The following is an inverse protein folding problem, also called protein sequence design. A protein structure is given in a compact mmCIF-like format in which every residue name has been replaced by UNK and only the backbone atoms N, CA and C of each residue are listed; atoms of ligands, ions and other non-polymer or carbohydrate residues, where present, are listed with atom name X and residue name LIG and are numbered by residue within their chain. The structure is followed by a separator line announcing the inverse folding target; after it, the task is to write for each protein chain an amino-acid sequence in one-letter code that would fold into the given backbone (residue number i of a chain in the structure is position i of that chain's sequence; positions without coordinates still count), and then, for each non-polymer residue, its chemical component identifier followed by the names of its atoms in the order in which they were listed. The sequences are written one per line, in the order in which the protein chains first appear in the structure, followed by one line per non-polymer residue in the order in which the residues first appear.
data_IF_341861770380
#
_entry.id   IF_341861770380
#
_cell.length_a   1.000
_cell.length_b   1.000
_cell.length_c   1.000
_cell.angle_alpha   90.00
_cell.angle_beta   90.00
_cell.angle_gamma   90.00
#
_symmetry.space_group_name_H-M   'P 1'
#
loop_
_entity.id
_entity.type
_entity.pdbx_description
1 polymer ?
#
# COMPACT_ATOMS: atom_id res chain seq x y z
N UNK A 1 4.73 -2.91 0.71
CA UNK A 1 5.89 -3.79 0.64
C UNK A 1 5.75 -5.03 1.27
N UNK A 2 6.57 -6.14 0.44
CA UNK A 2 6.27 -7.22 0.75
C UNK A 2 7.30 -7.64 1.82
N UNK A 3 7.31 -9.10 2.17
CA UNK A 3 8.33 -10.04 3.30
C UNK A 3 9.75 -9.50 3.67
N UNK A 4 10.38 -9.28 1.97
CA UNK A 4 11.57 -8.52 1.56
C UNK A 4 11.91 -7.39 1.40
N UNK A 5 11.06 -6.62 1.74
CA UNK A 5 11.48 -4.99 1.87
C UNK A 5 11.04 -4.44 0.79
N UNK A 6 10.79 -5.03 -0.61
CA UNK A 6 10.63 -4.37 -1.68
C UNK A 6 9.19 -3.83 -1.79
N UNK A 7 9.40 -2.48 -2.88
CA UNK A 7 8.10 -1.90 -3.08
C UNK A 7 7.32 -2.54 -4.29
N UNK A 8 5.62 -2.83 -3.69
CA UNK A 8 5.47 -4.05 -4.46
C UNK A 8 4.13 -2.50 -5.39
N UNK A 9 3.65 -1.47 -4.48
CA UNK A 9 2.73 -0.58 -5.50
C UNK A 9 2.86 0.72 -4.69
N UNK A 10 2.83 1.82 -5.58
CA UNK A 10 2.25 3.19 -4.49
C UNK A 10 0.86 3.27 -5.02
N UNK A 11 0.05 4.09 -3.59
CA UNK A 11 -1.46 4.10 -3.69
C UNK A 11 -1.82 5.46 -3.63
N UNK A 12 -1.31 5.95 -3.86
CA UNK A 12 -0.99 7.39 -3.78
C UNK A 12 -0.07 8.38 -4.10
N UNK A 13 -0.47 9.15 -4.67
CA UNK A 13 0.61 10.03 -5.82
C UNK A 13 0.86 11.93 -5.68
N UNK A 14 -0.39 12.02 -4.76
CA UNK A 14 -0.81 13.29 -4.50
C UNK A 14 -0.25 13.77 -3.59
N UNK A 15 -0.84 14.93 -3.09
CA UNK A 15 -0.78 15.25 -1.82
C UNK A 15 -2.59 15.55 -1.38
N UNK A 16 -2.88 14.56 -0.66
CA UNK A 16 -3.98 14.69 -0.41
C UNK A 16 -4.26 15.79 0.84
N UNK A 17 -5.66 16.63 0.71
CA UNK A 17 -5.85 17.84 1.51
C UNK A 17 -6.05 17.57 2.64
N UNK A 18 -6.73 18.87 3.43
CA UNK A 18 -7.28 18.48 4.87
C UNK A 18 -8.50 17.34 4.52
N UNK A 19 -8.61 16.31 5.67
CA UNK A 19 -9.97 15.72 5.56
C UNK A 19 -9.57 13.92 5.58
N UNK A 20 -10.65 12.69 5.32
CA UNK A 20 -10.63 11.66 5.52
C UNK A 20 -10.20 11.44 4.29
N UNK A 21 -9.89 9.86 3.98
CA UNK A 21 -9.16 9.33 2.40
C UNK A 21 -9.45 8.22 2.65
N UNK A 22 -10.29 7.48 1.68
CA UNK A 22 -10.09 6.03 1.00
C UNK A 22 -8.70 5.82 0.30
N UNK A 23 -8.09 4.48 0.20
CA UNK A 23 -7.31 4.39 -0.85
C UNK A 23 -7.95 2.31 -0.64
N UNK A 24 -8.11 2.11 -2.18
CA UNK A 24 -8.30 1.02 -2.14
C UNK A 24 -7.18 0.41 -3.14
N UNK A 25 -6.13 -0.54 -2.42
CA UNK A 25 -5.45 -1.03 -3.27
C UNK A 25 -5.88 -2.67 -4.04
N UNK A 26 -5.87 -3.23 -5.42
CA UNK A 26 -6.53 -3.96 -5.85
C UNK A 26 -5.69 -4.92 -6.46
N UNK A 27 -4.86 -5.33 -5.09
CA UNK A 27 -3.89 -6.50 -5.18
C UNK A 27 -2.98 -6.90 -6.53
N UNK A 28 -2.32 -5.86 -7.15
CA UNK A 28 -1.10 -5.57 -8.39
C UNK A 28 -0.23 -4.71 -7.88
N UNK A 29 0.54 -5.00 -8.50
CA UNK A 29 1.86 -4.35 -8.56
C UNK A 29 1.96 -3.14 -8.76
N UNK A 30 2.58 -2.05 -9.29
CA UNK A 30 3.20 -0.84 -10.08
C UNK A 30 3.11 -1.37 -11.53
N UNK A 31 3.52 -3.09 -12.21
CA UNK A 31 3.06 -3.29 -13.59
C UNK A 31 2.30 -3.49 -13.77
N UNK A 32 0.63 -4.35 -13.04
CA UNK A 32 -0.26 -4.38 -13.44
C UNK A 32 -0.43 -5.78 -12.81
N UNK A 33 0.57 -6.46 -12.50
CA UNK A 33 0.32 -8.23 -12.40
C UNK A 33 0.31 -8.30 -10.56
N UNK A 34 -0.72 -8.91 -10.74
CA UNK A 34 -1.58 -9.68 -9.82
C UNK A 34 -0.11 -10.29 -8.54
N UNK A 35 -0.39 -9.77 -7.25
CA UNK A 35 0.50 -9.95 -6.61
C UNK A 35 0.10 -11.21 -5.97
N UNK A 36 1.19 -12.55 -5.51
CA UNK A 36 1.15 -13.73 -5.05
C UNK A 36 0.42 -13.49 -3.32
N UNK A 37 -0.32 -14.67 -3.23
CA UNK A 37 -0.68 -14.73 -1.89
C UNK A 37 0.66 -14.71 -0.54
N UNK A 38 0.26 -13.92 -0.12
CA UNK A 38 1.37 -13.52 1.29
C UNK A 38 1.03 -12.13 1.91
N UNK A 39 2.07 -12.09 2.81
CA UNK A 39 1.97 -10.77 3.67
C UNK A 39 2.17 -9.36 2.97
N UNK A 40 2.02 -8.36 3.32
CA UNK A 40 2.14 -7.07 2.67
C UNK A 40 2.10 -5.75 3.81
N UNK A 41 2.98 -4.87 3.83
CA UNK A 41 2.49 -4.05 4.27
C UNK A 41 2.50 -2.64 3.78
N UNK A 42 1.09 -1.81 4.04
CA UNK A 42 0.93 -0.53 3.91
C UNK A 42 1.50 0.67 4.62
N UNK A 43 2.31 1.04 4.50
CA UNK A 43 2.57 2.63 4.70
C UNK A 43 1.88 3.59 4.01
N UNK A 44 1.82 4.46 5.45
CA UNK A 44 1.19 5.74 4.67
C UNK A 44 1.77 7.16 5.38
N UNK A 45 2.08 7.98 4.81
CA UNK A 45 2.93 8.98 5.51
C UNK A 45 1.86 10.35 5.13
N UNK A 46 1.37 11.01 6.19
CA UNK A 46 1.46 12.19 6.38
C UNK A 46 2.40 13.29 6.90
N UNK A 47 2.67 14.34 6.96
CA UNK A 47 4.17 14.88 7.03
C UNK A 47 4.33 15.04 8.61
N UNK A 48 3.32 14.47 9.26
CA UNK A 48 3.57 14.19 10.71
C UNK A 48 3.15 13.39 11.18
N UNK A 49 2.62 12.10 10.22
CA UNK A 49 2.44 10.69 11.20
C UNK A 49 2.99 9.73 9.93
N UNK A 50 3.47 8.83 10.44
CA UNK A 50 3.91 7.49 9.63
C UNK A 50 3.02 6.13 10.23
N UNK A 51 1.56 5.97 9.42
CA UNK A 51 0.82 4.70 9.85
C UNK A 51 1.59 2.92 9.15
N UNK A 52 1.75 2.40 9.44
CA UNK A 52 2.06 1.12 9.08
C UNK A 52 0.56 0.13 9.41
N UNK A 53 0.07 -0.66 8.10
CA UNK A 53 -0.95 -1.69 8.19
C UNK A 53 -0.42 -2.92 7.21
N UNK A 54 -0.23 -4.34 8.03
CA UNK A 54 -0.72 -5.07 7.78
C UNK A 54 -1.37 -6.18 6.96
N UNK A 55 -1.19 -6.28 5.63
CA UNK A 55 -2.34 -6.75 4.79
C UNK A 55 -2.36 -8.17 4.03
N UNK A 56 -2.87 -9.02 4.16
CA UNK A 56 -2.75 -10.36 3.88
C UNK A 56 -3.15 -10.59 2.70
N UNK A 57 -2.85 -11.24 1.71
CA UNK A 57 -3.54 -11.22 0.37
C UNK A 57 -3.51 -12.91 -0.05
N UNK A 58 -4.77 -13.30 0.28
CA UNK A 58 -5.02 -14.64 -0.16
C UNK A 58 -5.84 -15.15 -1.70
N UNK A 59 -5.63 -16.21 -2.25
CA UNK A 59 -6.33 -16.96 -3.38
C UNK A 59 -6.59 -18.06 -3.20
#
# INVERSE_FOLDING_TARGET
LDVAGRHVARLGERLLGVGDHEIVWNGRDRDGTTVPSGVYWLKTEDGRVSTGLRVVVVR
#
